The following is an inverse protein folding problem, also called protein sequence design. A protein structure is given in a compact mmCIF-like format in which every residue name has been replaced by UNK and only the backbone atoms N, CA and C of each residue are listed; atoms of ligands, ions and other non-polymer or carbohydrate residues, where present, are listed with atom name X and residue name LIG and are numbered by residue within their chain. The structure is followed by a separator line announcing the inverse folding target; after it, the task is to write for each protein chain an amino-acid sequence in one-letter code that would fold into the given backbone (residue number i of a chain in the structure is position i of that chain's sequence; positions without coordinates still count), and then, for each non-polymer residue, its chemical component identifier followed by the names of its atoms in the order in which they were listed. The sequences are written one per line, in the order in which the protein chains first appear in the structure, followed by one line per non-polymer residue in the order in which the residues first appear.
data_IF_419431217553
#
_entry.id   IF_419431217553
#
_cell.length_a   1.000
_cell.length_b   1.000
_cell.length_c   1.000
_cell.angle_alpha   90.00
_cell.angle_beta   90.00
_cell.angle_gamma   90.00
#
_symmetry.space_group_name_H-M   'P 1'
#
loop_
_entity.id
_entity.type
_entity.pdbx_description
1 polymer ?
#
# COMPACT_ATOMS: atom_id res chain seq x y z
N UNK A 1 8.45 32.42 0.36
CA UNK A 1 7.96 31.15 0.80
C UNK A 1 6.96 31.22 0.13
N UNK A 2 5.41 32.08 0.30
CA UNK A 2 4.20 31.49 -0.46
C UNK A 2 4.07 30.68 -1.56
N UNK A 3 5.42 31.65 -2.45
CA UNK A 3 5.62 31.17 -4.59
C UNK A 3 6.02 29.82 -4.13
N UNK A 4 7.00 29.28 -3.42
CA UNK A 4 7.55 28.21 -3.76
C UNK A 4 7.18 26.87 -3.16
N UNK A 5 6.41 27.33 -1.83
CA UNK A 5 4.92 26.14 -1.16
C UNK A 5 3.97 25.86 -2.13
N UNK A 6 3.62 26.80 -2.82
CA UNK A 6 3.03 26.85 -4.10
C UNK A 6 3.29 25.94 -5.23
N UNK A 7 4.56 26.43 -5.19
CA UNK A 7 4.96 25.62 -6.53
C UNK A 7 5.66 24.45 -6.21
N UNK A 8 6.02 23.59 -4.91
CA UNK A 8 6.01 22.62 -4.63
C UNK A 8 4.45 22.11 -4.52
N UNK A 9 3.80 22.47 -4.05
CA UNK A 9 2.55 21.47 -4.16
C UNK A 9 1.67 21.49 -5.57
N UNK A 10 2.48 22.12 -6.34
CA UNK A 10 1.86 21.95 -8.16
C UNK A 10 2.44 20.55 -8.38
N UNK A 11 3.79 20.91 -8.17
CA UNK A 11 4.63 19.26 -8.44
C UNK A 11 4.27 18.14 -7.95
N UNK A 12 4.24 18.33 -6.41
CA UNK A 12 3.20 17.33 -5.79
C UNK A 12 2.02 16.56 -6.65
N UNK A 13 1.25 17.87 -6.68
CA UNK A 13 -0.11 17.19 -7.49
C UNK A 13 -0.09 16.78 -8.54
N UNK A 14 1.04 17.18 -9.51
CA UNK A 14 1.35 16.83 -10.74
C UNK A 14 2.11 15.38 -10.82
N UNK A 15 3.04 15.14 -9.80
CA UNK A 15 3.11 13.61 -9.72
C UNK A 15 1.99 12.64 -8.85
N UNK A 16 1.25 12.78 -8.43
CA UNK A 16 0.17 12.08 -7.69
C UNK A 16 -0.72 11.67 -9.53
N UNK A 17 -0.96 12.88 -10.18
CA UNK A 17 -1.95 12.84 -11.62
C UNK A 17 -0.84 11.93 -12.09
N UNK A 18 0.05 12.26 -12.22
CA UNK A 18 0.91 11.08 -13.11
C UNK A 18 1.17 9.82 -12.77
N UNK A 19 1.16 9.31 -11.03
CA UNK A 19 1.13 8.13 -10.82
C UNK A 19 -0.39 7.53 -11.04
N UNK A 20 -1.44 8.56 -10.88
CA UNK A 20 -2.56 8.02 -10.91
C UNK A 20 -3.03 7.11 -12.31
N UNK A 21 -2.59 8.47 -13.84
CA UNK A 21 -2.50 7.61 -14.77
C UNK A 21 -1.92 6.50 -15.44
N UNK A 22 -0.32 6.26 -14.35
CA UNK A 22 -0.15 4.94 -14.39
C UNK A 22 -0.62 3.62 -14.25
N UNK A 23 -1.34 3.76 -13.08
CA UNK A 23 -1.98 2.97 -12.78
C UNK A 23 -3.24 2.79 -12.88
N UNK A 24 -4.12 3.43 -13.62
CA UNK A 24 -5.39 3.27 -14.50
C UNK A 24 -4.80 2.59 -15.95
N UNK A 25 -3.91 2.64 -16.05
CA UNK A 25 -3.46 1.72 -17.35
C UNK A 25 -3.69 -0.10 -16.87
N UNK A 26 -3.85 -0.37 -15.75
CA UNK A 26 -3.79 -1.46 -15.39
C UNK A 26 -5.27 -1.57 -14.60
N UNK A 27 -5.86 -2.95 -14.16
CA UNK A 27 -7.06 -3.01 -13.48
C UNK A 27 -6.48 -3.45 -12.18
N UNK A 28 -6.14 -2.59 -11.00
CA UNK A 28 -5.76 -3.02 -9.91
C UNK A 28 -6.12 -3.74 -8.76
N UNK A 29 -7.32 -3.75 -9.43
CA UNK A 29 -8.43 -5.16 -8.16
C UNK A 29 -8.22 -6.29 -8.55
N UNK A 30 -8.56 -6.53 -10.33
CA UNK A 30 -8.52 -7.62 -11.59
C UNK A 30 -7.43 -8.06 -12.11
N UNK A 31 -6.20 -7.58 -12.33
CA UNK A 31 -5.42 -7.59 -12.65
C UNK A 31 -4.45 -8.86 -12.00
N UNK A 32 -3.27 -9.71 -12.34
CA UNK A 32 -2.70 -10.60 -11.55
C UNK A 32 -1.71 -9.88 -10.76
N UNK A 33 -1.41 -9.91 -9.55
CA UNK A 33 -0.65 -9.38 -8.89
C UNK A 33 0.82 -8.76 -9.26
N UNK A 34 1.22 -9.60 -9.91
CA UNK A 34 3.29 -9.41 -10.87
C UNK A 34 2.72 -8.27 -12.18
N UNK A 35 1.49 -8.00 -12.41
CA UNK A 35 1.14 -6.95 -13.56
C UNK A 35 0.60 -5.51 -12.49
N UNK A 36 0.37 -5.69 -11.40
CA UNK A 36 0.32 -4.00 -10.87
C UNK A 36 1.07 -4.14 -9.92
N UNK A 37 2.03 -5.12 -8.92
CA UNK A 37 3.21 -4.59 -8.48
C UNK A 37 3.96 -3.96 -8.64
N UNK A 38 4.67 -3.84 -10.06
CA UNK A 38 5.28 -2.50 -10.26
C UNK A 38 4.60 -1.67 -10.56
N UNK A 39 3.23 -0.84 -11.15
CA UNK A 39 2.65 0.20 -10.77
C UNK A 39 2.66 0.46 -9.30
N UNK A 40 2.31 -0.06 -8.52
CA UNK A 40 2.10 0.70 -7.41
C UNK A 40 3.64 0.70 -6.62
N UNK A 41 4.50 -0.10 -6.79
CA UNK A 41 6.00 0.36 -6.24
C UNK A 41 6.53 1.03 -6.82
N UNK A 42 6.36 1.25 -8.22
CA UNK A 42 6.67 2.98 -8.96
C UNK A 42 5.94 4.12 -8.19
N UNK A 43 4.92 3.77 -7.91
CA UNK A 43 3.25 5.20 -7.40
C UNK A 43 4.48 5.18 -6.08
N UNK A 44 4.78 4.10 -5.12
CA UNK A 44 5.29 4.43 -3.70
C UNK A 44 6.26 5.37 -3.80
N UNK A 45 7.33 4.82 -4.15
CA UNK A 45 8.54 5.36 -4.76
C UNK A 45 9.07 6.85 -4.88
N UNK A 46 7.93 7.24 -6.01
CA UNK A 46 7.64 8.13 -6.81
C UNK A 46 7.57 9.73 -5.89
N UNK A 47 6.39 9.02 -5.18
CA UNK A 47 5.78 9.80 -4.30
C UNK A 47 6.95 10.26 -2.72
N UNK A 48 7.10 9.27 -2.36
CA UNK A 48 8.21 8.72 -1.35
C UNK A 48 9.44 9.77 -1.20
N UNK A 49 9.52 9.84 -2.47
CA UNK A 49 10.69 10.34 -3.11
C UNK A 49 10.70 11.76 -3.05
N UNK A 50 9.85 11.90 -3.94
CA UNK A 50 9.13 13.31 -3.51
C UNK A 50 8.96 14.67 -2.27
N UNK A 51 8.15 13.47 -1.25
CA UNK A 51 8.13 13.77 -0.23
C UNK A 51 9.55 13.96 0.54
N UNK A 52 10.17 12.99 0.60
CA UNK A 52 11.80 13.19 1.22
C UNK A 52 12.65 14.75 0.74
N UNK A 53 12.55 14.84 -0.28
CA UNK A 53 13.53 15.68 -1.43
C UNK A 53 12.87 17.34 -0.90
N UNK A 54 11.07 17.52 -0.86
CA UNK A 54 10.53 19.01 -0.53
C UNK A 54 11.16 19.06 0.54
N UNK A 55 10.73 18.26 1.76
CA UNK A 55 10.90 18.09 2.86
C UNK A 55 12.91 18.61 2.98
N UNK A 56 14.02 18.23 2.33
CA UNK A 56 15.09 18.08 2.57
C UNK A 56 15.18 20.22 2.25
N UNK A 57 14.87 20.43 0.88
CA UNK A 57 14.89 21.67 0.35
C UNK A 57 14.78 22.57 1.16
N UNK A 58 12.93 22.04 1.80
CA UNK A 58 12.98 23.12 3.29
C UNK A 58 13.27 23.52 4.04
N UNK A 59 13.96 22.64 4.66
CA UNK A 59 14.94 22.00 6.08
C UNK A 59 16.31 22.75 6.07
N UNK A 60 16.88 22.37 5.12
CA UNK A 60 18.48 22.49 4.96
C UNK A 60 18.39 23.52 4.14
N UNK A 61 18.24 23.13 2.34
CA UNK A 61 19.03 24.37 1.40
C UNK A 61 18.47 25.51 1.49
N UNK A 62 17.28 25.76 2.01
CA UNK A 62 16.44 27.24 1.88
C UNK A 62 16.62 27.76 3.21
N UNK A 63 16.88 27.10 4.83
CA UNK A 63 16.94 27.53 5.94
C UNK A 63 18.10 28.28 6.17
N UNK A 64 19.23 28.50 5.03
CA UNK A 64 20.49 29.54 5.22
C UNK A 64 20.19 30.68 5.56
N UNK A 65 20.62 31.86 5.80
CA UNK A 65 20.54 33.15 5.68
C UNK A 65 22.22 33.23 5.02
N UNK A 66 21.59 32.99 3.76
CA UNK A 66 22.91 33.07 3.07
C UNK A 66 22.82 32.66 0.96
N UNK A 67 21.39 31.74 1.11
CA UNK A 67 21.18 31.53 -0.27
C UNK A 67 20.07 32.33 -0.49
N UNK A 68 20.08 33.06 -2.11
CA UNK A 68 19.42 33.57 -2.35
C UNK A 68 17.80 33.96 -2.12
N UNK A 69 17.43 35.08 -1.79
CA UNK A 69 15.76 35.32 -2.28
C UNK A 69 14.25 35.04 -1.63
N UNK A 70 14.73 33.91 -1.05
CA UNK A 70 13.80 32.89 -0.58
C UNK A 70 14.27 32.20 1.04
N UNK A 71 14.39 32.90 2.11
CA UNK A 71 14.58 32.04 3.16
C UNK A 71 13.31 31.52 3.48
N UNK A 72 13.83 29.56 4.12
CA UNK A 72 12.01 29.17 4.27
C UNK A 72 12.44 28.92 5.94
N UNK A 73 11.08 29.57 6.53
CA UNK A 73 10.68 30.02 7.98
C UNK A 73 9.65 28.74 8.40
N UNK A 74 10.23 28.22 9.88
CA UNK A 74 9.45 26.91 10.12
C UNK A 74 9.65 25.93 9.70
N UNK A 75 8.89 25.16 9.90
CA UNK A 75 8.96 23.30 9.88
C UNK A 75 9.16 23.10 8.41
N UNK A 76 9.85 21.66 8.31
CA UNK A 76 9.75 21.14 6.83
C UNK A 76 8.47 20.90 5.95
N UNK A 77 8.23 21.55 4.57
CA UNK A 77 7.61 21.31 3.65
C UNK A 77 6.72 20.24 3.95
N UNK A 78 5.12 20.03 4.32
CA UNK A 78 5.10 18.53 3.92
C UNK A 78 3.69 18.78 3.31
N UNK A 79 3.36 17.35 2.89
CA UNK A 79 2.12 18.20 1.62
C UNK A 79 1.11 17.13 2.16
N UNK A 80 -0.02 17.45 2.61
CA UNK A 80 -1.20 16.68 3.54
C UNK A 80 -2.04 15.50 2.16
N UNK A 81 -2.37 16.41 1.17
CA UNK A 81 -2.54 15.90 0.04
C UNK A 81 -2.33 14.43 -0.59
N UNK A 82 -0.42 15.26 -1.02
CA UNK A 82 0.20 13.62 -0.98
C UNK A 82 0.38 12.41 -0.25
N UNK A 83 0.77 13.01 0.97
CA UNK A 83 0.28 12.02 2.21
C UNK A 83 -0.45 11.01 2.63
N UNK A 84 -1.85 11.67 2.22
CA UNK A 84 -2.65 10.55 1.77
C UNK A 84 -2.78 9.70 0.40
N UNK A 85 -2.38 10.18 -0.88
CA UNK A 85 -2.44 9.22 -1.75
C UNK A 85 -1.24 8.82 -1.85
N UNK A 86 -0.12 8.59 -1.00
CA UNK A 86 0.84 7.80 -0.52
C UNK A 86 0.10 6.64 0.84
N UNK A 87 -0.84 6.82 1.48
CA UNK A 87 -1.08 5.99 2.59
C UNK A 87 -1.93 5.25 1.67
N UNK A 88 -2.96 5.65 0.69
CA UNK A 88 -3.53 5.42 0.05
C UNK A 88 -2.89 3.69 -0.98
N UNK A 89 -1.96 4.33 -1.58
CA UNK A 89 -1.03 3.22 -1.72
C UNK A 89 -0.71 2.06 -1.52
N UNK A 90 -0.20 2.17 -0.18
CA UNK A 90 0.72 1.16 0.62
C UNK A 90 -0.98 0.48 0.98
N UNK A 91 -2.05 1.17 1.65
CA UNK A 91 -2.97 0.49 1.76
C UNK A 91 -3.42 -0.85 0.49
N UNK A 92 -3.49 -0.31 -0.62
CA UNK A 92 -3.88 -1.04 -1.86
C UNK A 92 -2.70 -1.82 -2.06
N UNK A 93 -1.48 -2.00 -1.76
CA UNK A 93 -0.39 -2.22 -2.24
C UNK A 93 -0.56 -3.75 -1.51
N UNK A 94 -0.48 -3.34 0.17
CA UNK A 94 -1.08 -4.82 1.32
C UNK A 94 -1.98 -5.39 0.81
N UNK A 95 -3.11 -4.66 0.44
CA UNK A 95 -4.25 -5.75 0.31
C UNK A 95 -3.74 -6.58 -1.02
N UNK A 96 -3.32 -6.27 -1.73
CA UNK A 96 -2.82 -6.95 -3.13
C UNK A 96 -1.76 -7.92 -2.89
N UNK A 97 -0.97 -7.23 -2.15
CA UNK A 97 -0.02 -8.56 -1.45
C UNK A 97 -0.25 -9.75 -0.84
N UNK A 98 -1.08 -9.27 0.44
CA UNK A 98 -1.88 -10.03 1.49
C UNK A 98 -2.87 -11.42 0.26
N UNK A 99 -3.48 -10.72 -0.75
CA UNK A 99 -4.21 -12.10 -1.14
C UNK A 99 -3.54 -12.63 -2.45
N UNK A 100 -2.24 -12.13 -3.08
CA UNK A 100 -0.78 -12.73 -3.19
C UNK A 100 -0.51 -14.08 -2.84
N UNK A 101 0.16 -13.64 -1.70
CA UNK A 101 0.24 -14.30 -0.76
C UNK A 101 -0.78 -15.35 -0.11
N UNK A 102 -1.76 -15.09 0.20
CA UNK A 102 -2.77 -16.02 0.37
C UNK A 102 -2.62 -17.24 -0.47
N UNK A 103 -3.22 -16.70 -1.92
CA UNK A 103 -3.51 -17.65 -3.13
C UNK A 103 -2.19 -18.81 -3.22
N UNK A 104 -1.38 -18.45 -2.23
CA UNK A 104 0.22 -19.37 -2.69
C UNK A 104 0.17 -20.66 -1.78
N UNK A 105 -0.04 -20.26 -0.59
CA UNK A 105 -0.42 -20.88 0.73
C UNK A 105 -1.74 -22.15 0.45
N UNK A 106 -2.97 -21.20 -0.01
CA UNK A 106 -4.10 -22.04 -0.31
C UNK A 106 -3.53 -23.21 -1.48
N UNK A 107 -4.71 -24.43 -0.84
CA UNK A 107 -5.12 -25.24 -2.08
C UNK A 107 -5.92 -24.17 -3.50
N UNK A 108 -5.93 -24.76 -4.97
CA UNK A 108 -6.48 -24.19 -6.12
C UNK A 108 -8.29 -23.96 -5.60
N UNK A 109 -8.55 -25.59 -4.72
CA UNK A 109 -9.87 -25.59 -4.12
C UNK A 109 -10.14 -25.04 -3.26
N UNK A 110 -9.41 -25.09 -2.20
CA UNK A 110 -9.84 -23.91 -1.21
C UNK A 110 -9.69 -22.45 -1.35
N UNK A 111 -8.93 -21.82 -2.28
CA UNK A 111 -9.11 -20.57 -2.94
C UNK A 111 -10.33 -20.22 -3.21
N UNK A 112 -11.26 -21.02 -4.31
CA UNK A 112 -12.01 -21.19 -5.10
C UNK A 112 -13.53 -20.85 -4.08
N UNK A 113 -13.87 -22.09 -2.97
CA UNK A 113 -14.41 -22.26 -1.99
C UNK A 113 -14.39 -21.25 -0.85
N UNK A 114 -13.26 -20.45 -0.87
CA UNK A 114 -13.20 -19.14 0.40
C UNK A 114 -13.37 -18.08 -0.84
N UNK A 115 -13.66 -17.95 -2.09
CA UNK A 115 -14.16 -16.82 -3.16
C UNK A 115 -12.54 -15.92 -2.94
N UNK A 116 -11.36 -16.04 -2.93
CA UNK A 116 -10.28 -15.17 -2.98
C UNK A 116 -10.20 -14.47 -4.02
N UNK A 117 -10.32 -15.25 -5.22
CA UNK A 117 -10.26 -14.20 -6.61
C UNK A 117 -11.46 -12.65 -6.28
N UNK A 118 -12.46 -13.14 -5.59
CA UNK A 118 -13.53 -12.01 -5.55
C UNK A 118 -13.69 -11.18 -4.33
N UNK A 119 -12.75 -11.23 -3.13
CA UNK A 119 -12.59 -10.46 -2.53
C UNK A 119 -12.24 -8.89 -2.22
N UNK A 120 -12.10 -8.32 -3.40
CA UNK A 120 -11.79 -7.00 -4.02
C UNK A 120 -13.35 -6.59 -4.60
N UNK A 121 -13.83 -7.63 -4.64
CA UNK A 121 -15.08 -7.03 -5.17
C UNK A 121 -16.29 -5.69 -4.67
N UNK A 122 -15.94 -5.28 -3.36
CA UNK A 122 -16.80 -4.38 -2.70
C UNK A 122 -16.11 -2.60 -3.37
N UNK A 123 -14.91 -2.93 -4.14
CA UNK A 123 -14.00 -1.95 -4.54
C UNK A 123 -14.34 -1.81 -5.99
N UNK A 124 -15.10 -2.39 -6.40
CA UNK A 124 -16.06 -2.49 -7.86
C UNK A 124 -16.52 -1.25 -8.33
N UNK A 125 -15.64 -0.21 -9.41
CA UNK A 125 -16.50 0.96 -9.45
C UNK A 125 -15.77 2.11 -7.97
N UNK A 126 -14.96 2.15 -7.18
CA UNK A 126 -13.69 2.74 -6.55
C UNK A 126 -12.56 2.91 -7.36
N UNK A 127 -12.27 4.17 -7.67
CA UNK A 127 -11.06 4.52 -8.35
C UNK A 127 -10.04 4.34 -6.78
N UNK A 128 -9.35 3.61 -6.37
CA UNK A 128 -8.39 3.32 -5.53
C UNK A 128 -7.29 4.49 -5.22
N UNK A 129 -7.48 5.17 -6.38
CA UNK A 129 -6.81 6.95 -6.18
C UNK A 129 -6.94 7.96 -5.79
N UNK A 130 -8.23 8.17 -5.98
CA UNK A 130 -9.13 9.37 -5.59
C UNK A 130 -9.42 9.41 -4.32
N UNK A 131 -7.89 9.93 -3.56
CA UNK A 131 -8.19 9.83 -2.03
C UNK A 131 -8.82 11.58 -1.65
N UNK A 132 -10.03 11.56 -1.48
CA UNK A 132 -10.54 13.00 -1.22
C UNK A 132 -11.54 12.76 0.24
N UNK A 133 -11.74 13.59 1.11
CA UNK A 133 -12.96 13.64 2.03
C UNK A 133 -14.74 13.16 1.55
N UNK A 134 -14.52 13.65 0.06
CA UNK A 134 -15.95 13.16 -0.50
C UNK A 134 -15.96 11.69 -0.46
N UNK A 135 -15.17 10.86 -0.73
CA UNK A 135 -14.77 10.00 -1.70
C UNK A 135 -14.47 8.70 -0.01
N UNK A 136 -14.01 9.01 1.11
CA UNK A 136 -13.90 8.38 2.20
C UNK A 136 -15.09 7.25 2.69
N UNK A 137 -15.92 7.87 2.67
CA UNK A 137 -17.06 7.13 3.59
C UNK A 137 -17.15 6.02 2.46
N UNK A 138 -17.08 5.83 1.18
CA UNK A 138 -17.14 4.64 -0.04
C UNK A 138 -15.86 4.24 0.40
N UNK A 139 -14.78 4.51 0.39
CA UNK A 139 -13.81 3.60 0.64
C UNK A 139 -13.97 2.76 2.34
N UNK A 140 -13.87 3.40 3.46
CA UNK A 140 -14.02 3.33 4.00
C UNK A 140 -15.20 1.34 4.33
N UNK A 141 -16.72 2.03 3.72
CA UNK A 141 -17.37 1.05 3.81
C UNK A 141 -16.19 -0.14 2.79
N UNK A 142 -16.09 0.16 1.53
CA UNK A 142 -15.56 -1.18 0.68
C UNK A 142 -14.14 -1.85 1.66
N UNK A 143 -13.84 -0.78 2.14
CA UNK A 143 -12.60 -1.83 3.24
C UNK A 143 -13.32 -2.68 4.39
N UNK A 144 -14.24 -2.43 5.03
CA UNK A 144 -15.18 -2.85 6.05
C UNK A 144 -15.80 -4.20 5.06
N UNK A 145 -16.17 -3.99 4.11
CA UNK A 145 -16.75 -5.36 3.55
C UNK A 145 -15.67 -6.28 3.03
N UNK A 146 -14.05 -5.64 2.84
CA UNK A 146 -13.51 -6.66 2.29
C UNK A 146 -12.49 -6.73 3.59
N UNK A 147 -12.81 -6.70 4.57
CA UNK A 147 -12.44 -7.19 6.02
C UNK A 147 -13.03 -8.59 6.18
N UNK A 148 -14.81 -8.11 6.18
CA UNK A 148 -15.55 -9.16 6.07
C UNK A 148 -15.37 -10.35 5.21
N UNK A 149 -15.42 -10.11 4.22
CA UNK A 149 -15.00 -11.28 2.88
C UNK A 149 -13.73 -12.17 3.58
N UNK A 150 -12.64 -11.24 3.71
CA UNK A 150 -11.30 -11.69 3.89
C UNK A 150 -11.24 -12.47 5.12
N UNK A 151 -11.88 -12.84 6.39
CA UNK A 151 -12.23 -12.90 7.92
C UNK A 151 -12.40 -14.88 7.63
N UNK A 152 -12.99 -15.26 6.49
CA UNK A 152 -12.88 -16.98 6.21
C UNK A 152 -11.50 -17.38 5.76
N UNK A 153 -10.79 -16.67 4.91
CA UNK A 153 -9.46 -16.71 3.76
C UNK A 153 -8.42 -16.80 5.39
N UNK A 154 -8.63 -16.04 6.16
CA UNK A 154 -7.72 -15.18 7.35
C UNK A 154 -7.83 -16.89 8.62
N UNK A 155 -8.93 -17.19 8.64
CA UNK A 155 -9.14 -18.40 9.66
C UNK A 155 -8.82 -19.63 9.17
N UNK A 156 -9.22 -19.79 7.83
CA UNK A 156 -8.87 -21.07 7.57
C UNK A 156 -7.11 -21.20 7.21
N UNK A 157 -6.52 -20.11 6.83
CA UNK A 157 -5.09 -19.90 6.74
C UNK A 157 -4.63 -20.04 8.51
N UNK A 158 -4.91 -19.54 9.37
CA UNK A 158 -4.64 -19.72 10.65
C UNK A 158 -4.60 -20.99 10.91
N UNK A 159 -5.95 -22.07 11.19
CA UNK A 159 -5.80 -23.83 11.04
C UNK A 159 -4.21 -24.60 10.08
N UNK A 160 -4.74 -24.00 8.90
CA UNK A 160 -3.24 -24.80 8.50
C UNK A 160 -1.93 -24.38 8.68
N UNK A 161 -2.04 -22.90 9.06
CA UNK A 161 -0.91 -22.90 9.90
C UNK A 161 -0.70 -23.27 11.40
N UNK A 162 -1.48 -23.87 11.87
CA UNK A 162 -1.87 -24.65 13.18
C UNK A 162 -1.17 -26.10 13.04
N UNK A 163 -1.98 -26.74 11.57
CA UNK A 163 -1.81 -27.96 11.40
C UNK A 163 -0.19 -28.42 10.88
N UNK A 164 0.48 -27.71 10.67
CA UNK A 164 1.31 -27.50 9.97
C UNK A 164 2.48 -27.44 10.77
N UNK A 165 2.46 -26.46 12.08
CA UNK A 165 3.39 -26.27 13.34
C UNK A 165 3.28 -27.33 13.75
N UNK A 166 1.82 -28.06 14.28
CA UNK A 166 2.01 -29.15 15.28
C UNK A 166 2.02 -30.45 14.58
N UNK A 167 2.42 -30.97 13.05
CA UNK A 167 2.15 -31.57 12.62
C UNK A 167 3.58 -32.51 11.66
N UNK A 168 4.32 -30.91 11.27
CA UNK A 168 5.85 -30.97 10.72
C UNK A 168 6.46 -30.87 11.84
N UNK A 169 6.30 -29.39 12.38
CA UNK A 169 7.56 -28.77 12.36
C UNK A 169 7.87 -29.37 13.94
N UNK A 170 7.04 -29.57 15.23
CA UNK A 170 7.12 -30.30 16.35
C UNK A 170 8.03 -31.01 16.50
N UNK A 171 7.14 -32.10 15.54
CA UNK A 171 8.13 -33.72 15.75
C UNK A 171 9.04 -33.97 15.06
N UNK A 172 9.60 -33.09 14.21
CA UNK A 172 11.09 -33.08 14.13
C UNK A 172 11.77 -32.28 14.50
N UNK A 173 11.48 -31.08 15.15
CA UNK A 173 12.63 -30.36 16.50
C UNK A 173 12.71 -31.56 17.58
N UNK A 174 11.82 -32.00 17.49
CA UNK A 174 11.64 -33.16 18.56
C UNK A 174 12.79 -34.36 18.44
N UNK A 175 12.59 -34.52 17.38
CA UNK A 175 13.42 -35.57 17.08
C UNK A 175 15.17 -35.10 16.12
N UNK A 176 14.92 -33.81 16.06
CA UNK A 176 16.43 -33.01 16.18
C UNK A 176 17.07 -33.06 17.24
N UNK A 177 16.45 -32.73 18.19
CA UNK A 177 17.24 -32.38 19.63
C UNK A 177 17.22 -33.59 20.33
N UNK A 178 16.07 -34.65 20.30
CA UNK A 178 16.80 -36.44 20.54
C UNK A 178 18.05 -36.80 20.38
N UNK A 179 18.16 -36.28 18.66
CA UNK A 179 19.50 -36.94 17.90
C UNK A 179 20.63 -36.82 18.25
N UNK A 180 20.76 -34.93 19.43
CA UNK A 180 21.86 -34.62 19.68
C UNK A 180 22.11 -34.92 21.30
N UNK A 181 21.36 -35.70 21.94
CA UNK A 181 21.51 -36.27 23.28
C UNK A 181 21.74 -37.51 23.03
#
# INVERSE_FOLDING_TARGET
QRRVEHLMRLVGSSLVGHVQTKLRRVRVWTDPFKAVEGALRFGHRCLAKWQKTAAELSAINWAEPGGGAQVWRGPPYADAALGRARARLDEVFKMRETQAELAKLLTPEEARALTLSEVFGPFAGVDPLQVSDYTAPLWDAACSDYDQRMRPVEERLSEKLREHLLDRLLPSLLKAVNAKT
#
